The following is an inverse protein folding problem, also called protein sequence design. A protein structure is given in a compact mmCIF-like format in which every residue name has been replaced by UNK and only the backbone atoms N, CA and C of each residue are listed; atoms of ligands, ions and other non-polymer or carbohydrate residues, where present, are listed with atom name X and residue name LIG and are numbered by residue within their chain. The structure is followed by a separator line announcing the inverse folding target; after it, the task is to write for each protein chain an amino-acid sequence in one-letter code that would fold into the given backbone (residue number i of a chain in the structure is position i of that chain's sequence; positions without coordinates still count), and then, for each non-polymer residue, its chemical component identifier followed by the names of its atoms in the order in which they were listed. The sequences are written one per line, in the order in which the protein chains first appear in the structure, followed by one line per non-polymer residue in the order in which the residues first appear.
data_IF_207476025985
#
_entry.id   IF_207476025985
#
_cell.length_a   1.000
_cell.length_b   1.000
_cell.length_c   1.000
_cell.angle_alpha   90.00
_cell.angle_beta   90.00
_cell.angle_gamma   90.00
#
_symmetry.space_group_name_H-M   'P 1'
#
loop_
_entity.id
_entity.type
_entity.pdbx_description
1 polymer ?
#
# COMPACT_ATOMS: atom_id res chain seq x y z
N UNK A 1 -55.14 -9.23 40.94
CA UNK A 1 -55.17 -8.01 40.15
C UNK A 1 -53.68 -7.35 40.18
N UNK A 2 -53.56 -6.94 41.43
CA UNK A 2 -52.49 -5.50 42.17
C UNK A 2 -50.83 -6.22 41.75
N UNK A 3 -50.85 -7.75 41.68
CA UNK A 3 -49.23 -7.94 41.54
C UNK A 3 -49.51 -7.81 40.13
N UNK A 4 -49.76 -7.92 39.19
CA UNK A 4 -49.48 -8.07 37.46
C UNK A 4 -49.36 -7.01 36.92
N UNK A 5 -49.44 -5.54 38.03
CA UNK A 5 -49.54 -4.22 37.46
C UNK A 5 -48.40 -4.00 37.91
N UNK A 6 -47.33 -4.20 38.88
CA UNK A 6 -46.01 -4.52 39.16
C UNK A 6 -45.00 -4.92 38.48
N UNK A 7 -45.23 -6.22 38.01
CA UNK A 7 -44.34 -6.75 36.87
C UNK A 7 -44.60 -6.13 35.75
N UNK A 8 -45.42 -5.54 35.17
CA UNK A 8 -45.49 -4.55 33.65
C UNK A 8 -44.26 -3.70 33.82
N UNK A 9 -44.56 -2.78 35.06
CA UNK A 9 -43.34 -1.67 35.15
C UNK A 9 -42.35 -1.95 35.29
N UNK A 10 -41.79 -3.22 36.18
CA UNK A 10 -40.61 -3.36 36.11
C UNK A 10 -40.05 -3.91 34.72
N UNK A 11 -41.00 -4.32 33.44
CA UNK A 11 -40.40 -4.57 31.98
C UNK A 11 -39.87 -3.58 31.33
N UNK A 12 -40.24 -2.19 31.45
CA UNK A 12 -40.71 -0.89 30.80
C UNK A 12 -39.12 0.04 31.43
N UNK A 13 -38.27 -0.67 32.81
CA UNK A 13 -37.07 -0.39 33.03
C UNK A 13 -35.79 -1.05 32.49
N UNK A 14 -36.07 -2.11 31.63
CA UNK A 14 -34.93 -2.99 30.87
C UNK A 14 -35.03 -2.30 29.96
N UNK A 15 -35.74 -1.23 28.77
CA UNK A 15 -35.59 -0.63 27.56
C UNK A 15 -34.97 0.34 27.84
N UNK A 16 -33.29 -0.31 27.88
CA UNK A 16 -32.04 0.45 27.68
C UNK A 16 -31.99 1.05 26.11
N UNK A 17 -32.54 2.70 25.81
CA UNK A 17 -32.28 3.22 24.73
C UNK A 17 -30.74 3.02 24.48
N UNK A 18 -30.40 1.80 24.02
CA UNK A 18 -29.13 2.08 22.93
C UNK A 18 -28.90 2.92 22.27
N UNK A 19 -28.38 4.52 22.41
CA UNK A 19 -27.79 5.04 21.11
C UNK A 19 -27.22 4.51 20.10
N UNK A 20 -28.30 3.75 19.00
CA UNK A 20 -27.62 3.60 17.46
C UNK A 20 -27.32 4.36 17.00
N UNK A 21 -26.32 5.24 17.67
CA UNK A 21 -25.07 6.06 16.77
C UNK A 21 -24.66 5.09 15.59
N UNK A 22 -24.78 5.96 14.06
CA UNK A 22 -24.29 4.99 13.44
C UNK A 22 -22.69 4.74 13.80
N UNK A 23 -22.06 3.62 13.21
CA UNK A 23 -20.74 3.35 13.15
C UNK A 23 -19.71 5.11 12.45
N UNK A 24 -19.20 5.54 13.49
CA UNK A 24 -18.76 6.56 13.01
C UNK A 24 -17.95 6.45 11.88
N UNK A 25 -18.26 7.16 10.52
CA UNK A 25 -17.55 6.86 9.22
C UNK A 25 -15.87 7.63 9.47
N UNK A 26 -14.92 6.74 9.10
CA UNK A 26 -13.98 6.50 10.00
C UNK A 26 -13.47 7.79 8.67
N UNK A 27 -11.95 8.42 8.93
CA UNK A 27 -11.10 9.33 8.08
C UNK A 27 -11.44 8.51 6.36
N UNK A 28 -11.84 9.66 5.19
CA UNK A 28 -11.08 9.12 3.78
C UNK A 28 -10.19 9.18 3.81
N UNK A 29 -9.46 7.62 3.71
CA UNK A 29 -8.12 7.26 2.90
C UNK A 29 -7.70 7.18 1.42
N UNK A 30 -7.10 7.45 1.11
CA UNK A 30 -7.03 7.97 -0.21
C UNK A 30 -5.41 6.69 -0.36
N UNK A 31 -5.43 5.81 -1.31
CA UNK A 31 -3.97 4.66 -1.52
C UNK A 31 -4.28 4.52 -2.88
N UNK A 32 -2.81 5.25 -3.59
CA UNK A 32 -2.77 5.17 -5.12
C UNK A 32 -1.36 4.83 -5.08
N UNK A 33 -1.02 3.93 -6.44
CA UNK A 33 -0.10 3.27 -6.71
C UNK A 33 1.24 4.24 -7.32
N UNK A 34 2.12 4.40 -6.79
CA UNK A 34 3.07 5.00 -7.34
C UNK A 34 4.45 4.09 -8.33
N UNK A 35 4.35 4.50 -9.62
CA UNK A 35 5.46 3.80 -10.39
C UNK A 35 6.58 4.58 -10.72
N UNK A 36 7.72 3.97 -9.59
CA UNK A 36 9.20 4.26 -10.30
C UNK A 36 9.73 3.87 -11.40
N UNK A 37 10.31 3.66 -12.65
CA UNK A 37 11.48 2.99 -12.90
C UNK A 37 12.27 3.70 -13.71
N UNK A 38 13.43 2.55 -14.15
CA UNK A 38 14.61 3.30 -14.83
C UNK A 38 15.22 2.10 -15.87
N UNK A 39 15.19 2.74 -17.10
CA UNK A 39 15.28 1.85 -18.29
C UNK A 39 17.10 2.17 -18.59
N UNK A 40 17.70 1.04 -19.09
CA UNK A 40 19.08 1.19 -19.07
C UNK A 40 19.51 -0.04 -20.49
N UNK A 41 20.52 0.81 -20.91
CA UNK A 41 21.18 -0.06 -22.37
C UNK A 41 22.57 -0.75 -21.68
N UNK A 42 22.45 -1.94 -21.84
CA UNK A 42 23.38 -2.90 -20.99
C UNK A 42 24.55 -3.80 -22.26
N UNK A 43 24.81 -2.95 -23.40
CA UNK A 43 26.01 -3.27 -24.55
C UNK A 43 27.11 -2.57 -23.78
N UNK A 44 28.60 -3.67 -24.62
CA UNK A 44 29.63 -3.75 -23.70
C UNK A 44 30.08 -2.58 -23.92
N UNK A 45 29.55 -1.05 -24.37
CA UNK A 45 29.98 0.19 -24.24
C UNK A 45 29.87 1.10 -22.83
N UNK A 46 28.30 1.16 -22.95
CA UNK A 46 27.73 1.18 -21.66
C UNK A 46 27.40 0.47 -20.49
N UNK A 47 27.81 -0.67 -20.61
CA UNK A 47 28.01 -1.43 -19.45
C UNK A 47 27.95 -0.82 -17.78
N UNK A 48 29.38 0.08 -18.03
CA UNK A 48 29.98 0.79 -16.54
C UNK A 48 28.99 1.95 -16.74
N UNK A 49 28.51 2.67 -17.39
CA UNK A 49 27.50 3.88 -17.36
C UNK A 49 26.12 2.82 -16.22
N UNK A 50 25.50 2.41 -17.09
CA UNK A 50 24.73 1.38 -16.77
C UNK A 50 24.73 0.94 -15.29
N UNK A 51 25.92 -0.19 -15.04
CA UNK A 51 25.96 -0.34 -13.30
C UNK A 51 26.00 0.92 -12.63
N UNK A 52 26.53 2.04 -13.02
CA UNK A 52 26.09 3.28 -12.30
C UNK A 52 25.09 3.62 -11.86
N UNK A 53 24.46 4.19 -12.89
CA UNK A 53 23.24 4.69 -12.97
C UNK A 53 22.17 3.60 -12.26
N UNK A 54 22.19 2.30 -12.29
CA UNK A 54 21.52 1.22 -11.49
C UNK A 54 21.91 1.52 -9.74
N UNK A 55 23.03 1.82 -9.71
CA UNK A 55 23.33 1.67 -7.94
C UNK A 55 23.05 3.11 -7.64
N UNK A 56 23.16 4.50 -8.64
CA UNK A 56 22.36 5.90 -8.26
C UNK A 56 20.97 5.32 -7.68
N UNK A 57 20.38 4.60 -8.44
CA UNK A 57 19.23 4.58 -8.42
C UNK A 57 18.71 3.29 -7.32
N UNK A 58 19.03 2.61 -7.23
CA UNK A 58 19.15 1.66 -6.07
C UNK A 58 19.19 2.09 -4.79
N UNK A 59 20.51 3.30 -4.80
CA UNK A 59 20.84 3.86 -3.52
C UNK A 59 19.56 4.89 -3.18
N UNK A 60 19.10 5.66 -3.89
CA UNK A 60 17.58 6.78 -4.06
C UNK A 60 16.54 6.19 -3.08
N UNK A 61 16.26 4.82 -3.88
CA UNK A 61 15.30 3.71 -3.81
C UNK A 61 14.88 3.03 -2.69
N UNK A 62 16.00 2.82 -1.55
CA UNK A 62 16.39 1.79 -0.87
C UNK A 62 15.32 1.72 0.17
N UNK A 63 14.59 2.77 0.64
CA UNK A 63 13.37 2.54 1.53
C UNK A 63 12.25 1.57 1.00
N UNK A 64 12.12 1.89 -0.45
CA UNK A 64 10.53 1.31 -1.17
C UNK A 64 11.49 -0.10 -1.29
N UNK A 65 12.88 -0.26 -1.83
CA UNK A 65 13.81 -2.01 -2.51
C UNK A 65 13.47 -3.08 -1.56
N UNK A 66 13.17 -3.01 -0.04
CA UNK A 66 12.78 -4.08 0.94
C UNK A 66 11.33 -4.49 0.89
N UNK A 67 10.41 -3.27 0.55
CA UNK A 67 9.15 -3.30 1.25
C UNK A 67 7.88 -3.42 -0.16
N UNK A 68 8.62 -3.15 -1.22
CA UNK A 68 7.54 -2.99 -2.75
C UNK A 68 7.91 -4.35 -3.39
N UNK A 69 7.22 -4.12 -4.36
CA UNK A 69 7.35 -4.97 -5.46
C UNK A 69 8.00 -4.50 -6.51
N UNK A 70 8.70 -5.24 -7.00
CA UNK A 70 10.39 -4.95 -8.08
C UNK A 70 10.31 -5.69 -9.30
N UNK A 71 9.77 -4.97 -10.58
CA UNK A 71 9.80 -6.12 -11.51
C UNK A 71 10.95 -5.47 -12.27
N UNK A 72 12.52 -6.60 -12.72
CA UNK A 72 13.53 -6.77 -13.92
C UNK A 72 12.84 -6.84 -14.99
N UNK A 73 13.14 -6.33 -15.96
CA UNK A 73 12.65 -6.48 -17.44
C UNK A 73 14.07 -6.70 -18.29
N UNK A 74 14.20 -7.55 -19.09
CA UNK A 74 14.96 -7.58 -20.23
C UNK A 74 14.37 -8.09 -21.46
N UNK A 75 15.04 -7.69 -22.72
CA UNK A 75 15.19 -7.66 -24.06
C UNK A 75 16.27 -8.57 -24.66
N UNK A 76 17.21 -7.98 -24.58
CA UNK A 76 18.34 -8.75 -25.31
C UNK A 76 19.21 -9.90 -24.56
N UNK A 77 19.84 -11.13 -24.71
CA UNK A 77 20.63 -11.57 -24.28
C UNK A 77 22.10 -11.13 -22.98
N UNK A 78 22.23 -9.88 -23.61
CA UNK A 78 22.89 -8.72 -22.53
C UNK A 78 21.88 -7.96 -21.47
N UNK A 79 20.75 -8.09 -21.70
CA UNK A 79 19.93 -6.89 -20.76
C UNK A 79 19.56 -8.18 -19.80
N UNK A 80 19.24 -9.56 -20.08
CA UNK A 80 19.02 -10.43 -19.58
C UNK A 80 19.87 -11.36 -18.64
N UNK A 81 21.83 -11.10 -18.57
CA UNK A 81 22.54 -11.47 -17.84
C UNK A 81 22.62 -10.40 -17.16
N UNK A 82 22.66 -9.21 -17.55
CA UNK A 82 22.08 -7.47 -16.40
C UNK A 82 21.31 -8.07 -15.79
N UNK A 83 19.92 -8.59 -15.91
CA UNK A 83 19.11 -8.82 -15.02
C UNK A 83 18.91 -9.45 -13.76
N UNK A 84 19.50 -10.38 -14.49
CA UNK A 84 20.28 -11.69 -13.58
C UNK A 84 21.09 -11.42 -12.15
N UNK A 85 22.41 -10.83 -12.40
CA UNK A 85 23.32 -9.99 -11.54
C UNK A 85 22.03 -8.96 -10.93
N UNK A 86 21.21 -8.00 -10.97
CA UNK A 86 20.75 -7.16 -10.65
C UNK A 86 19.56 -7.73 -9.82
N UNK A 87 19.01 -9.02 -10.42
CA UNK A 87 18.31 -9.79 -9.05
C UNK A 87 19.31 -10.33 -7.82
N UNK A 88 20.51 -10.79 -8.38
CA UNK A 88 21.29 -11.11 -6.88
C UNK A 88 21.82 -9.52 -6.25
N UNK A 89 22.42 -8.49 -6.73
CA UNK A 89 22.73 -7.31 -5.58
C UNK A 89 21.30 -7.55 -4.90
N UNK A 90 19.74 -7.11 -6.03
CA UNK A 90 18.92 -6.93 -4.73
C UNK A 90 18.76 -7.72 -3.59
N UNK A 91 18.80 -8.94 -4.21
CA UNK A 91 18.65 -10.10 -2.75
C UNK A 91 20.10 -9.52 -1.82
N UNK A 92 21.11 -9.40 -1.90
CA UNK A 92 22.01 -9.00 -1.20
C UNK A 92 21.91 -7.75 -0.16
N UNK A 93 21.23 -7.05 -1.00
CA UNK A 93 20.77 -6.05 -0.17
C UNK A 93 19.29 -6.24 0.82
N UNK A 94 18.82 -7.49 0.97
CA UNK A 94 17.96 -7.83 1.66
C UNK A 94 16.34 -7.63 0.99
N UNK A 95 16.27 -7.77 -0.34
CA UNK A 95 15.15 -7.88 -1.04
C UNK A 95 14.30 -9.65 -1.18
N UNK A 96 13.12 -9.41 -0.60
CA UNK A 96 12.85 -10.78 -0.82
C UNK A 96 12.97 -11.06 -1.90
N UNK A 97 13.20 -12.68 -2.14
CA UNK A 97 12.73 -13.50 -3.45
C UNK A 97 11.20 -13.24 -4.07
N UNK A 98 10.15 -13.00 -3.34
CA UNK A 98 8.64 -13.01 -3.30
C UNK A 98 8.50 -11.12 -4.23
N UNK A 99 9.19 -10.56 -3.70
CA UNK A 99 8.99 -9.14 -4.08
C UNK A 99 9.85 -8.69 -5.28
N UNK A 100 10.55 -9.90 -5.81
CA UNK A 100 11.55 -9.89 -7.26
C UNK A 100 10.68 -10.88 -8.59
N UNK A 101 10.78 -10.03 -9.23
CA UNK A 101 9.78 -10.68 -10.41
C UNK A 101 10.88 -10.17 -11.81
N UNK A 102 11.13 -11.35 -12.47
CA UNK A 102 11.93 -11.06 -13.89
C UNK A 102 11.07 -11.95 -14.99
N UNK A 103 10.94 -10.33 -16.09
CA UNK A 103 10.01 -11.00 -16.91
C UNK A 103 10.81 -10.32 -18.27
N UNK A 104 10.93 -11.08 -19.49
CA UNK A 104 11.23 -11.15 -20.62
C UNK A 104 10.08 -9.78 -21.61
N UNK A 105 10.54 -8.81 -21.67
CA UNK A 105 9.33 -8.22 -22.56
C UNK A 105 9.99 -8.43 -23.78
N UNK A 106 8.32 -8.30 -24.92
CA UNK A 106 8.08 -8.37 -26.29
C UNK A 106 8.02 -7.00 -26.15
N UNK A 107 7.22 -5.81 -25.29
CA UNK A 107 7.46 -4.43 -26.02
C UNK A 107 8.67 -3.45 -25.41
N UNK A 108 8.05 -2.58 -26.26
CA UNK A 108 9.52 -1.59 -26.20
C UNK A 108 9.75 -0.89 -25.05
N UNK A 109 10.52 -0.48 -23.99
CA UNK A 109 10.38 0.49 -23.47
C UNK A 109 11.91 1.89 -23.79
N UNK A 110 11.74 1.57 -25.16
CA UNK A 110 12.20 2.67 -26.05
C UNK A 110 13.39 1.85 -26.64
N UNK A 111 13.46 2.15 -28.44
CA UNK A 111 14.10 1.19 -29.31
C UNK A 111 15.82 0.97 -28.90
N UNK A 112 16.48 1.85 -27.96
CA UNK A 112 17.76 1.65 -27.18
C UNK A 112 17.98 1.23 -26.08
N UNK A 113 17.11 0.92 -25.17
CA UNK A 113 16.99 0.01 -23.97
C UNK A 113 16.76 -1.77 -23.91
N UNK A 114 17.31 -1.82 -23.09
CA UNK A 114 17.45 -3.70 -22.99
C UNK A 114 17.56 -4.03 -21.81
N UNK A 115 17.27 -3.61 -20.66
CA UNK A 115 16.91 -3.71 -19.19
C UNK A 115 16.09 -2.68 -18.86
N UNK A 116 15.03 -2.95 -18.11
CA UNK A 116 14.64 -2.02 -17.40
C UNK A 116 14.21 -2.30 -15.90
N UNK A 117 13.76 -1.89 -14.84
CA UNK A 117 13.75 -1.87 -13.24
C UNK A 117 12.50 -1.15 -13.34
N UNK A 118 11.63 -1.43 -12.64
CA UNK A 118 10.53 -0.86 -12.07
C UNK A 118 10.26 -1.77 -10.53
N UNK A 119 9.57 -0.04 -10.08
CA UNK A 119 9.24 0.05 -8.52
C UNK A 119 7.69 0.39 -8.20
N UNK A 120 6.96 -0.35 -7.77
CA UNK A 120 5.63 -0.43 -7.58
C UNK A 120 5.16 -0.36 -6.05
N UNK A 121 5.08 0.94 -5.80
CA UNK A 121 4.88 1.08 -4.40
C UNK A 121 3.86 2.17 -4.41
N UNK A 122 2.96 1.97 -2.93
CA UNK A 122 1.27 2.64 -2.38
C UNK A 122 1.74 3.79 -1.53
N UNK A 123 1.08 4.70 -1.78
CA UNK A 123 0.93 5.86 -1.19
C UNK A 123 -0.36 6.24 -0.50
N UNK A 124 -0.41 6.93 0.55
CA UNK A 124 -1.50 7.51 1.63
C UNK A 124 -1.41 8.66 1.50
N UNK A 125 -3.04 9.18 0.80
CA UNK A 125 -3.22 9.83 1.51
C UNK A 125 -4.18 10.17 2.77
N UNK A 126 -3.79 11.13 4.10
CA UNK A 126 -4.52 11.31 4.75
C UNK A 126 -5.55 12.49 4.78
N UNK A 127 -6.41 12.73 6.04
CA UNK A 127 -6.90 14.20 5.90
C UNK A 127 -6.35 14.57 7.17
N UNK A 128 -6.27 15.97 7.16
CA UNK A 128 -5.78 16.87 8.06
C UNK A 128 -7.03 16.91 9.11
N UNK A 129 -6.79 16.10 10.75
CA UNK A 129 -7.31 15.94 11.51
C UNK A 129 -7.31 17.45 12.99
N UNK A 130 -8.36 17.86 12.86
CA UNK A 130 -8.76 18.91 13.50
C UNK A 130 -8.54 18.53 15.06
N UNK A 131 -8.02 19.24 16.25
CA UNK A 131 -7.65 19.32 17.44
C UNK A 131 -8.75 18.72 17.97
N UNK A 132 -8.68 17.80 19.33
CA UNK A 132 -9.53 17.61 20.50
C UNK A 132 -10.32 18.25 21.13
N UNK A 133 -11.59 19.02 20.71
CA UNK A 133 -12.12 19.72 22.04
C UNK A 133 -12.88 19.42 23.35
N UNK A 134 -12.93 19.35 24.38
CA UNK A 134 -13.21 18.90 25.23
C UNK A 134 -14.90 18.61 25.24
N UNK A 135 -15.12 19.99 24.75
CA UNK A 135 -16.73 20.60 24.17
C UNK A 135 -17.27 19.29 23.15
N UNK A 136 -16.09 18.75 22.48
CA UNK A 136 -16.97 17.53 21.20
C UNK A 136 -16.39 16.10 21.84
N UNK A 137 -16.28 15.69 22.26
CA UNK A 137 -15.92 14.46 23.19
C UNK A 137 -16.97 13.80 22.71
N UNK A 138 -16.69 12.48 21.59
CA UNK A 138 -17.73 11.76 20.93
C UNK A 138 -18.68 11.96 19.90
N UNK A 139 -18.28 13.05 19.57
CA UNK A 139 -18.93 13.41 18.20
C UNK A 139 -17.48 13.09 16.77
N UNK A 140 -18.35 13.16 15.67
CA UNK A 140 -17.49 12.35 14.46
C UNK A 140 -16.05 13.06 14.26
N UNK A 141 -15.41 12.21 14.27
CA UNK A 141 -13.59 12.64 14.07
C UNK A 141 -13.00 11.86 15.15
N UNK A 142 -13.72 11.41 16.33
CA UNK A 142 -12.36 10.69 17.71
C UNK A 142 -12.23 9.59 16.95
N UNK A 143 -11.02 9.84 16.33
CA UNK A 143 -10.21 8.59 15.24
C UNK A 143 -9.74 8.82 14.50
N UNK A 144 -9.87 10.14 13.98
CA UNK A 144 -9.43 10.64 12.74
C UNK A 144 -7.46 10.30 12.84
N UNK A 145 -7.60 11.28 13.69
CA UNK A 145 -5.59 11.02 14.42
C UNK A 145 -5.09 9.76 14.18
N UNK A 146 -5.45 9.09 15.29
CA UNK A 146 -5.55 7.44 15.14
C UNK A 146 -5.25 6.61 14.12
N UNK A 147 -6.19 6.48 13.11
CA UNK A 147 -6.18 5.75 12.02
C UNK A 147 -5.37 6.15 10.87
N UNK A 148 -5.73 7.91 10.75
CA UNK A 148 -4.65 8.87 9.68
C UNK A 148 -3.34 7.73 10.10
N UNK A 149 -2.53 8.16 11.53
CA UNK A 149 -1.37 7.76 11.83
C UNK A 149 -1.23 5.98 11.92
N UNK A 150 -2.27 5.14 11.71
CA UNK A 150 -2.17 3.97 11.57
C UNK A 150 -1.79 3.61 10.08
N UNK A 151 -2.84 4.50 9.09
CA UNK A 151 -2.44 4.31 7.58
C UNK A 151 -1.06 4.78 7.00
N UNK A 152 -0.99 5.58 7.59
CA UNK A 152 0.36 5.82 7.19
C UNK A 152 1.90 5.31 7.83
N UNK A 153 1.52 4.01 9.03
CA UNK A 153 2.73 3.46 9.27
C UNK A 153 2.23 2.37 8.60
N UNK A 154 1.40 1.92 7.75
CA UNK A 154 1.08 0.81 6.90
C UNK A 154 2.35 0.39 5.99
N UNK A 155 3.26 -0.69 5.67
CA UNK A 155 4.13 -0.48 4.48
C UNK A 155 3.36 -1.57 3.13
N UNK A 156 2.23 -1.68 3.50
CA UNK A 156 1.15 -2.36 2.52
C UNK A 156 -0.18 -1.95 2.58
N UNK A 157 -0.21 -0.61 2.42
CA UNK A 157 -1.57 -0.25 2.27
C UNK A 157 -3.17 -0.25 1.88
N UNK A 158 -2.20 -0.71 0.47
CA UNK A 158 -3.42 -1.05 -1.00
C UNK A 158 -4.29 -2.44 -0.01
N UNK A 159 -3.30 -3.67 1.09
CA UNK A 159 -4.14 -5.02 1.29
C UNK A 159 -5.22 -4.50 2.20
N UNK A 160 -5.42 -3.65 2.73
CA UNK A 160 -6.81 -3.04 3.76
C UNK A 160 -8.13 -2.76 2.41
N UNK A 161 -7.61 -2.29 0.80
CA UNK A 161 -8.89 -2.38 -0.07
C UNK A 161 -9.33 -3.48 -0.36
N UNK A 162 -8.28 -4.62 -0.58
CA UNK A 162 -8.85 -5.60 -1.10
C UNK A 162 -10.11 -6.65 -0.22
N UNK A 163 -9.82 -5.96 1.36
CA UNK A 163 -11.40 -6.86 1.88
C UNK A 163 -12.74 -6.08 1.85
N UNK A 164 -12.79 -5.17 1.29
CA UNK A 164 -13.83 -4.37 0.96
C UNK A 164 -14.74 -4.78 -0.01
N UNK A 165 -13.93 -5.23 -1.60
CA UNK A 165 -14.14 -5.70 -2.44
C UNK A 165 -14.90 -7.13 -2.09
N UNK A 166 -14.65 -8.05 -0.74
CA UNK A 166 -15.44 -8.76 -0.68
C UNK A 166 -16.66 -8.87 0.59
N UNK A 167 -17.13 -7.38 0.59
CA UNK A 167 -18.27 -7.14 1.09
C UNK A 167 -19.31 -6.52 0.36
N UNK A 168 -18.98 -6.27 -1.11
CA UNK A 168 -20.03 -5.69 -2.32
C UNK A 168 -20.31 -6.87 -2.49
N UNK A 169 -20.17 -8.47 -2.96
CA UNK A 169 -20.55 -9.42 -3.32
C UNK A 169 -21.51 -10.18 -2.55
N UNK A 170 -22.18 -9.74 -1.29
CA UNK A 170 -22.51 -10.56 -0.50
C UNK A 170 -24.06 -9.97 -0.64
N UNK A 171 -24.47 -9.37 -1.71
CA UNK A 171 -25.91 -8.41 -1.67
C UNK A 171 -26.79 -9.03 -2.82
N UNK A 172 -27.52 -10.31 -3.11
CA UNK A 172 -28.21 -10.63 -3.95
C UNK A 172 -28.77 -11.28 -3.10
#
# INVERSE_FOLDING_TARGET
MKKSMVMFGLLWVLIGCSSGRPDQSGPAIEVYPVLTSLALQTNRQQLAKAQTRLDDFLHEQHAALVTQQIVLYWRTPDGERFAIKTRQKLRSLGVASEQLRLEKSSNSFGQHFDFKVDILAHKVVVPVCPYAQVSRFGQEGTGCFIESSRWQSMVNPQKMLQSESHLQHGSR
#
